data_IF_283157514239
#
_entry.id   IF_283157514239
#
_cell.length_a   1.000
_cell.length_b   1.000
_cell.length_c   1.000
_cell.angle_alpha   90.00
_cell.angle_beta   90.00
_cell.angle_gamma   90.00
#
_symmetry.space_group_name_H-M   'P 1'
#
loop_
_entity.id
_entity.type
_entity.pdbx_description
1 polymer ?
#
# COMPACT_ATOMS: atom_id res chain seq x y z
N UNK A 1 -14.61 -7.77 24.22
CA UNK A 1 -13.81 -7.00 23.46
C UNK A 1 -12.89 -7.76 23.30
N UNK A 2 -12.32 -8.17 21.91
CA UNK A 2 -11.22 -9.18 21.69
C UNK A 2 -9.80 -8.56 22.26
N UNK A 3 -9.03 -8.94 22.46
CA UNK A 3 -7.38 -8.58 22.93
C UNK A 3 -6.85 -8.75 21.56
N UNK A 4 -5.86 -7.05 22.36
CA UNK A 4 -5.33 -6.70 21.30
C UNK A 4 -3.67 -6.95 21.62
N UNK A 5 -2.96 -7.66 21.02
CA UNK A 5 -1.52 -8.16 20.77
C UNK A 5 -0.66 -7.25 19.84
N UNK A 6 0.25 -6.69 20.68
CA UNK A 6 1.15 -5.67 19.95
C UNK A 6 2.35 -7.26 19.18
N UNK A 7 2.62 -6.82 17.90
CA UNK A 7 3.04 -7.84 17.08
C UNK A 7 4.66 -7.29 17.11
N UNK A 8 4.66 -6.10 16.76
CA UNK A 8 5.81 -5.57 16.59
C UNK A 8 5.84 -4.21 17.22
N UNK A 9 6.82 -3.50 17.42
CA UNK A 9 7.08 -2.13 17.79
C UNK A 9 7.97 -1.33 17.75
N UNK A 10 8.53 -0.56 16.89
CA UNK A 10 9.77 0.07 16.59
C UNK A 10 9.93 1.89 16.17
N UNK A 11 11.17 2.54 16.64
CA UNK A 11 11.11 3.92 16.29
C UNK A 11 11.96 3.60 15.01
N UNK A 12 11.33 4.46 14.00
CA UNK A 12 12.13 5.00 12.93
C UNK A 12 12.88 6.27 12.95
N UNK A 13 13.76 7.28 11.95
CA UNK A 13 13.67 8.17 11.72
C UNK A 13 13.06 9.31 11.69
N UNK A 14 11.08 8.78 10.81
CA UNK A 14 10.03 9.41 11.33
C UNK A 14 9.01 9.42 12.71
N UNK A 15 8.84 8.27 12.99
CA UNK A 15 8.52 7.95 14.34
C UNK A 15 8.33 6.53 14.82
N UNK A 16 7.29 6.21 15.72
CA UNK A 16 6.95 4.82 16.43
C UNK A 16 6.27 4.40 15.83
N UNK A 17 6.44 3.43 14.96
CA UNK A 17 5.52 2.32 14.27
C UNK A 17 5.26 0.83 14.92
N UNK A 18 4.06 0.71 15.06
CA UNK A 18 3.24 -0.25 15.75
C UNK A 18 2.09 -1.12 15.28
N UNK A 19 2.84 -2.43 15.00
CA UNK A 19 2.00 -3.56 14.14
C UNK A 19 1.36 -4.14 15.13
N UNK A 20 -0.12 -4.36 15.29
CA UNK A 20 -0.32 -5.13 16.24
C UNK A 20 -1.81 -5.59 15.81
N UNK A 21 -2.29 -7.07 16.60
CA UNK A 21 -3.77 -8.31 15.98
C UNK A 21 -4.83 -7.87 17.08
N UNK A 22 -5.74 -7.70 16.51
CA UNK A 22 -7.14 -8.03 17.42
C UNK A 22 -7.65 -9.56 16.54
N UNK A 23 -7.91 -10.25 17.55
CA UNK A 23 -8.51 -11.49 17.33
C UNK A 23 -7.38 -12.28 16.24
N UNK A 24 -8.18 -12.91 15.40
CA UNK A 24 -7.37 -13.91 14.56
C UNK A 24 -6.76 -13.18 13.43
N UNK A 25 -7.25 -12.16 12.89
CA UNK A 25 -7.20 -12.21 11.22
C UNK A 25 -7.50 -10.04 11.38
N UNK A 26 -7.37 -9.47 12.71
CA UNK A 26 -7.51 -8.25 12.13
C UNK A 26 -6.02 -7.71 12.51
N UNK A 27 -5.42 -7.11 11.47
CA UNK A 27 -4.09 -6.11 11.73
C UNK A 27 -4.18 -4.44 11.72
N UNK A 28 -3.96 -3.97 12.36
CA UNK A 28 -4.03 -2.41 12.71
C UNK A 28 -2.63 -1.70 12.98
N UNK A 29 -2.45 -0.90 12.07
CA UNK A 29 -0.97 -0.05 12.30
C UNK A 29 -1.19 1.19 12.72
N UNK A 30 -0.19 1.68 13.94
CA UNK A 30 -0.43 2.71 14.68
C UNK A 30 0.65 3.52 14.54
N UNK A 31 1.02 4.39 14.61
CA UNK A 31 1.96 5.72 14.09
C UNK A 31 1.87 6.96 15.32
N UNK A 32 3.15 7.00 16.33
CA UNK A 32 3.02 7.66 17.35
C UNK A 32 1.92 7.68 18.17
N UNK A 33 1.28 6.23 18.22
CA UNK A 33 -0.15 6.09 19.28
C UNK A 33 -1.23 6.16 18.63
N UNK A 34 -1.35 7.38 17.70
CA UNK A 34 -2.31 7.09 16.54
C UNK A 34 -2.70 5.88 15.34
N UNK A 35 -3.87 5.72 15.51
CA UNK A 35 -4.38 4.40 14.65
C UNK A 35 -4.31 5.37 12.99
N UNK A 36 -3.92 4.57 12.20
CA UNK A 36 -3.24 4.80 11.32
C UNK A 36 -3.94 4.31 10.50
N UNK A 37 -4.15 2.81 10.31
CA UNK A 37 -4.68 1.82 8.92
C UNK A 37 -4.89 0.04 9.45
N UNK A 38 -6.09 0.14 8.96
CA UNK A 38 -6.11 -1.77 9.25
C UNK A 38 -6.45 -2.37 8.35
N UNK A 39 -6.65 -3.68 8.44
CA UNK A 39 -6.98 -4.80 7.38
C UNK A 39 -8.65 -4.88 7.32
N UNK A 40 -9.19 -4.10 7.67
CA UNK A 40 -10.98 -3.62 7.27
C UNK A 40 -11.08 -2.67 6.64
N UNK A 41 -10.06 -2.31 6.47
CA UNK A 41 -10.24 -0.50 5.21
C UNK A 41 -9.97 -0.92 4.26
N UNK A 42 -9.88 -2.72 3.78
CA UNK A 42 -9.97 -3.42 2.00
C UNK A 42 -11.00 -2.19 1.08
N UNK A 43 -12.26 -2.32 1.49
CA UNK A 43 -13.22 -1.66 0.56
C UNK A 43 -12.93 -0.05 0.00
N UNK A 44 -12.25 0.63 0.89
CA UNK A 44 -11.82 1.86 0.88
C UNK A 44 -10.56 1.87 -0.59
N UNK A 45 -9.55 1.04 -0.21
CA UNK A 45 -8.51 0.97 -1.06
C UNK A 45 -8.76 0.53 -2.24
N UNK A 46 -10.00 -0.54 -2.60
CA UNK A 46 -10.36 -1.32 -3.59
C UNK A 46 -10.77 -0.61 -4.65
N UNK A 47 -11.62 0.89 -3.20
CA UNK A 47 -12.73 1.63 -4.64
C UNK A 47 -11.85 2.82 -4.97
N UNK A 48 -10.74 2.88 -4.31
CA UNK A 48 -9.79 3.99 -4.97
C UNK A 48 -9.22 3.68 -6.00
N UNK A 49 -8.42 2.44 -6.39
CA UNK A 49 -7.80 2.14 -7.59
C UNK A 49 -9.10 1.86 -8.57
N UNK A 50 -10.13 1.25 -8.19
CA UNK A 50 -11.09 0.69 -9.57
C UNK A 50 -11.61 1.98 -9.88
N UNK A 51 -11.89 3.37 -8.99
CA UNK A 51 -12.55 4.23 -9.68
C UNK A 51 -11.56 5.21 -10.61
N UNK A 52 -10.02 5.06 -10.42
CA UNK A 52 -9.19 5.31 -11.01
C UNK A 52 -8.93 4.99 -12.43
N UNK A 53 -9.02 3.72 -12.31
CA UNK A 53 -8.88 2.91 -13.53
C UNK A 53 -10.24 2.91 -14.13
N UNK A 54 -11.19 3.14 -13.72
CA UNK A 54 -12.28 3.17 -14.69
C UNK A 54 -12.83 4.24 -15.36
N UNK A 55 -11.71 5.32 -15.12
CA UNK A 55 -11.81 6.75 -15.65
C UNK A 55 -10.90 6.90 -16.86
N UNK A 56 -9.79 5.71 -17.19
CA UNK A 56 -9.20 5.59 -18.42
C UNK A 56 -9.73 4.87 -19.25
N UNK A 57 -9.72 5.37 -20.84
CA UNK A 57 -10.80 4.51 -21.84
C UNK A 57 -10.42 2.85 -21.54
N UNK A 58 -10.97 2.37 -22.28
CA UNK A 58 -11.15 0.62 -22.05
C UNK A 58 -10.71 0.60 -23.42
N UNK A 59 -10.33 0.76 -24.24
CA UNK A 59 -9.55 0.70 -25.03
C UNK A 59 -7.96 0.43 -24.76
N UNK A 60 -7.40 1.47 -23.30
CA UNK A 60 -6.51 1.72 -23.80
C UNK A 60 -5.65 0.28 -22.48
N UNK A 61 -4.21 -0.10 -22.95
CA UNK A 61 -3.78 -1.64 -22.81
C UNK A 61 -2.22 -1.23 -21.87
N UNK A 62 -1.74 -1.59 -21.44
CA UNK A 62 -0.03 -1.36 -21.20
C UNK A 62 -0.03 -0.27 -19.93
N UNK A 63 -0.80 0.09 -19.42
CA UNK A 63 -1.53 0.98 -18.13
C UNK A 63 -0.37 1.17 -16.81
N UNK A 64 0.27 2.11 -16.98
CA UNK A 64 1.35 2.09 -15.80
C UNK A 64 0.50 3.53 -14.66
N UNK A 65 0.96 2.24 -13.71
CA UNK A 65 0.24 2.94 -12.27
C UNK A 65 1.00 3.44 -11.19
N UNK A 66 0.99 4.41 -10.82
CA UNK A 66 1.90 4.53 -9.61
C UNK A 66 0.63 4.50 -8.44
N UNK A 67 1.50 3.64 -7.27
CA UNK A 67 0.80 3.51 -6.21
C UNK A 67 1.93 4.33 -4.92
N UNK A 68 1.15 5.57 -4.03
CA UNK A 68 1.92 5.64 -2.97
C UNK A 68 1.56 5.86 -1.96
N UNK A 69 2.29 5.20 -1.08
CA UNK A 69 1.86 4.07 0.12
C UNK A 69 1.86 3.10 -0.09
N UNK A 70 2.33 1.74 0.53
CA UNK A 70 1.74 0.44 0.19
C UNK A 70 0.93 0.01 0.99
N UNK A 71 1.06 -0.13 2.74
CA UNK A 71 0.39 -0.11 3.86
C UNK A 71 -0.42 -1.71 3.96
N UNK A 72 -0.91 -1.84 3.78
CA UNK A 72 -1.92 -3.31 3.64
C UNK A 72 -1.78 -3.88 2.26
N UNK A 73 -1.72 -3.30 1.20
CA UNK A 73 -1.23 -3.58 -0.25
C UNK A 73 -2.70 -3.58 -1.05
N UNK A 74 -3.49 -3.26 -0.37
CA UNK A 74 -4.87 -3.56 -0.82
C UNK A 74 -5.14 -2.67 -2.37
N UNK A 75 -4.44 -1.26 -1.90
CA UNK A 75 -4.67 -0.08 -3.00
C UNK A 75 -3.97 -0.94 -4.38
N UNK A 76 -2.45 -1.91 -3.70
CA UNK A 76 -1.40 -2.29 -5.16
C UNK A 76 -2.22 -3.70 -5.64
N UNK A 77 -2.74 -4.56 -4.46
CA UNK A 77 -3.64 -5.97 -5.10
C UNK A 77 -4.77 -5.73 -6.35
N UNK A 78 -5.64 -4.43 -6.03
CA UNK A 78 -6.93 -4.11 -6.73
C UNK A 78 -6.13 -3.23 -8.11
N UNK A 79 -5.50 -2.43 -7.87
CA UNK A 79 -4.35 -2.02 -9.56
C UNK A 79 -4.37 -3.11 -10.26
N UNK A 80 -3.46 -4.59 -9.72
CA UNK A 80 -2.66 -5.74 -10.38
C UNK A 80 -4.13 -6.42 -10.32
N UNK A 81 -5.32 -6.37 -10.72
CA UNK A 81 -6.59 -6.88 -10.87
C UNK A 81 -6.97 -6.44 -12.09
N UNK A 82 -6.75 -5.47 -12.38
CA UNK A 82 -7.15 -4.86 -13.83
C UNK A 82 -5.97 -5.73 -15.24
N UNK A 83 -7.12 -6.41 -15.45
CA UNK A 83 -5.94 -6.88 -17.01
C UNK A 83 -5.34 -6.21 -17.65
N UNK A 84 -5.58 -4.51 -18.02
CA UNK A 84 -5.03 -3.58 -18.69
C UNK A 84 -3.61 -2.98 -17.95
N UNK A 85 -3.33 -3.50 -16.72
CA UNK A 85 -2.14 -3.24 -15.87
C UNK A 85 -0.85 -3.90 -16.58
N UNK A 86 0.08 -3.37 -16.43
CA UNK A 86 1.31 -3.55 -16.85
C UNK A 86 2.49 -3.43 -16.00
N UNK A 87 2.09 -2.70 -15.03
CA UNK A 87 3.61 -2.34 -14.38
C UNK A 87 2.27 -1.20 -13.07
N UNK A 88 2.99 -1.49 -11.90
CA UNK A 88 2.63 -0.81 -10.43
C UNK A 88 3.90 -0.62 -10.01
N UNK A 89 4.25 1.03 -9.97
CA UNK A 89 5.16 1.79 -9.55
C UNK A 89 4.73 1.41 -7.92
N UNK A 90 5.42 1.03 -7.03
CA UNK A 90 4.80 1.10 -4.94
C UNK A 90 5.88 2.35 -4.65
N UNK A 91 5.53 3.17 -4.25
CA UNK A 91 6.74 3.97 -3.26
C UNK A 91 5.93 4.03 -2.08
N UNK A 92 6.93 3.90 -1.17
CA UNK A 92 6.91 3.45 0.34
C UNK A 92 7.92 4.12 0.89
N UNK A 93 7.55 5.00 2.04
CA UNK A 93 9.07 6.01 2.98
C UNK A 93 9.29 5.12 4.06
N UNK A 94 8.56 4.57 4.39
CA UNK A 94 8.94 3.44 5.65
C UNK A 94 9.24 2.21 5.30
N UNK A 95 10.45 1.56 5.07
CA UNK A 95 11.09 0.30 4.88
C UNK A 95 10.23 -0.95 5.93
N UNK A 96 9.80 -0.57 7.02
CA UNK A 96 9.11 -1.33 8.08
C UNK A 96 7.88 -1.76 7.51
N UNK A 97 7.12 -0.50 6.44
CA UNK A 97 5.89 -1.46 6.54
C UNK A 97 5.87 -2.70 5.26
N UNK A 98 7.08 -2.23 4.26
CA UNK A 98 7.52 -3.14 3.72
C UNK A 98 7.81 -4.56 4.64
N UNK A 99 8.58 -4.53 5.22
CA UNK A 99 9.10 -5.80 5.98
C UNK A 99 7.52 -6.36 6.62
N UNK A 100 7.03 -5.76 6.95
CA UNK A 100 5.39 -6.04 7.29
C UNK A 100 4.91 -6.60 6.86
N UNK A 101 4.25 -6.31 5.34
CA UNK A 101 3.44 -6.56 3.85
C UNK A 101 4.22 -7.66 3.96
N UNK A 102 5.59 -8.07 3.25
CA UNK A 102 6.07 -9.57 3.06
C UNK A 102 5.99 -10.53 4.31
N UNK A 103 6.04 -10.04 5.72
CA UNK A 103 6.18 -11.27 6.71
C UNK A 103 4.46 -11.50 7.32
N UNK A 104 3.75 -10.35 7.54
CA UNK A 104 2.44 -10.73 8.25
C UNK A 104 1.18 -10.25 7.29
N UNK A 105 1.32 -9.47 6.36
CA UNK A 105 0.01 -8.67 6.02
C UNK A 105 -0.08 -9.05 4.49
N UNK A 106 0.84 -9.92 4.05
CA UNK A 106 0.84 -10.07 2.86
C UNK A 106 -0.66 -10.88 2.11
N UNK A 107 -0.59 -12.07 2.91
CA UNK A 107 -1.33 -12.82 2.97
C UNK A 107 -3.14 -12.39 2.38
N UNK A 108 -2.85 -11.14 3.24
CA UNK A 108 -4.49 -10.50 3.17
C UNK A 108 -4.99 -10.08 2.19
N UNK A 109 -4.09 -9.93 1.55
CA UNK A 109 -4.11 -9.23 -0.04
C UNK A 109 -3.86 -9.62 -1.42
N UNK A 110 -3.56 -11.16 -0.95
CA UNK A 110 -2.60 -11.92 -2.16
C UNK A 110 -1.43 -11.72 -2.28
N UNK A 111 -0.68 -11.60 -1.55
CA UNK A 111 0.82 -11.54 -1.88
C UNK A 111 0.99 -10.50 -2.98
N UNK A 112 0.62 -9.23 -3.23
CA UNK A 112 0.82 -8.09 -4.43
C UNK A 112 2.22 -7.60 -4.47
N UNK A 113 3.09 -7.53 -3.49
CA UNK A 113 4.52 -7.37 -3.50
C UNK A 113 5.16 -8.43 -4.49
N UNK A 114 4.36 -9.71 -4.45
CA UNK A 114 5.46 -10.76 -5.31
C UNK A 114 4.81 -11.21 -6.89
N UNK A 115 4.00 -10.34 -7.35
CA UNK A 115 3.03 -9.86 -9.00
C UNK A 115 4.76 -9.40 -9.31
N UNK A 116 5.02 -10.35 -10.52
CA UNK A 116 6.28 -9.54 -11.57
C UNK A 116 5.96 -7.64 -12.16
N UNK A 117 4.81 -7.72 -11.94
CA UNK A 117 4.17 -6.23 -12.10
C UNK A 117 4.98 -4.75 -11.53
N UNK A 118 4.59 -6.11 -9.95
CA UNK A 118 5.15 -4.33 -9.13
C UNK A 118 6.19 -4.08 -9.19
N UNK A 119 6.65 -3.34 -8.86
CA UNK A 119 7.82 -3.06 -8.32
C UNK A 119 7.88 -1.35 -7.33
N UNK A 120 8.56 -2.23 -6.32
CA UNK A 120 8.85 -1.21 -5.06
C UNK A 120 9.63 -0.51 -4.78
N UNK A 121 9.37 0.53 -4.52
CA UNK A 121 10.62 1.66 -4.46
C UNK A 121 10.59 2.33 -3.19
N UNK A 122 11.69 1.96 -1.51
CA UNK A 122 11.48 2.74 -0.54
C UNK A 122 12.30 4.13 -0.68
N UNK A 123 11.44 4.75 -0.63
CA UNK A 123 11.27 6.47 -0.96
C UNK A 123 10.54 7.35 -0.54
N UNK A 124 11.01 8.81 -0.62
CA UNK A 124 9.59 9.62 -0.32
C UNK A 124 8.94 9.66 -1.76
N UNK A 125 7.77 9.75 -1.57
CA UNK A 125 6.93 10.03 -3.06
C UNK A 125 7.38 11.03 -3.54
N UNK A 126 7.25 12.48 -2.91
CA UNK A 126 7.40 13.79 -3.48
C UNK A 126 9.12 13.92 -4.23
N UNK A 127 9.92 13.31 -3.79
CA UNK A 127 11.00 13.16 -4.34
C UNK A 127 11.49 11.89 -5.60
N UNK A 128 10.14 10.90 -5.38
CA UNK A 128 10.58 9.89 -6.20
C UNK A 128 9.58 10.30 -7.37
N UNK A 129 8.75 11.12 -7.36
CA UNK A 129 7.50 11.58 -8.26
C UNK A 129 8.44 13.00 -8.84
N UNK A 130 9.57 13.55 -8.52
CA UNK A 130 10.52 14.81 -9.27
C UNK A 130 11.16 14.65 -9.83
N UNK A 131 12.09 13.07 -9.36
CA UNK A 131 13.35 12.80 -9.81
C UNK A 131 12.73 11.32 -11.10
N UNK A 132 11.33 10.95 -11.00
CA UNK A 132 11.40 10.26 -12.48
C UNK A 132 10.69 10.37 -13.46
N UNK A 133 11.37 9.25 -14.64
CA UNK A 133 11.11 9.95 -16.28
C UNK A 133 9.83 9.11 -16.28
N UNK A 134 9.27 8.20 -15.78
CA UNK A 134 8.31 7.41 -16.04
C UNK A 134 7.11 8.39 -16.07
N UNK A 135 6.70 8.46 -17.01
CA UNK A 135 5.35 8.55 -17.27
C UNK A 135 4.08 7.27 -16.82
N UNK A 136 2.90 8.14 -16.03
CA UNK A 136 2.00 7.53 -15.16
C UNK A 136 0.36 7.74 -15.91
N UNK A 137 -0.12 5.94 -15.92
CA UNK A 137 -1.81 6.65 -16.38
C UNK A 137 -2.62 6.99 -15.28
N UNK A 138 -2.12 6.39 -14.34
CA UNK A 138 -3.07 6.69 -13.12
C UNK A 138 -1.97 6.56 -11.85
N UNK A 139 -2.69 7.60 -10.57
CA UNK A 139 -1.38 8.32 -9.91
C UNK A 139 -3.05 7.72 -8.35
N UNK A 140 -2.48 6.97 -8.14
CA UNK A 140 -3.28 6.22 -6.74
C UNK A 140 -2.51 6.84 -5.53
N UNK A 141 -3.00 7.90 -4.56
CA UNK A 141 -2.29 8.45 -3.43
C UNK A 141 -2.95 7.72 -1.79
N UNK A 142 -1.89 7.38 -1.44
CA UNK A 142 -3.32 6.36 -0.42
C UNK A 142 -2.06 6.19 0.79
N UNK A 143 -1.51 7.41 0.99
CA UNK A 143 -1.21 8.23 2.28
C UNK A 143 -1.32 8.98 2.78
N UNK A 144 -1.60 8.20 3.99
CA UNK A 144 -2.03 8.30 5.62
C UNK A 144 -1.28 9.90 6.28
N UNK A 145 -2.28 9.75 7.41
CA UNK A 145 -1.27 11.18 8.43
C UNK A 145 0.32 10.47 8.65
N UNK A 146 0.64 9.70 8.29
CA UNK A 146 2.00 9.04 8.78
C UNK A 146 3.02 9.83 8.61
N UNK A 147 3.70 8.94 8.74
CA UNK A 147 5.29 9.88 7.91
C UNK A 147 5.30 9.72 6.32
#
# INVERSE_FOLDING_TARGET
MSERVVIARETTPNGELQLQRRGRDVYEIIYNGVFLMASYNEPSARALATLALSRLPATRTGLRVLVGGLGMGYTLAASLSDPRVERVDVVEIEPLIVHWNREYLGGLAGFPLDDHRTHLHEADLVTFVQSTRVTYDALLLDVDNGP
#
